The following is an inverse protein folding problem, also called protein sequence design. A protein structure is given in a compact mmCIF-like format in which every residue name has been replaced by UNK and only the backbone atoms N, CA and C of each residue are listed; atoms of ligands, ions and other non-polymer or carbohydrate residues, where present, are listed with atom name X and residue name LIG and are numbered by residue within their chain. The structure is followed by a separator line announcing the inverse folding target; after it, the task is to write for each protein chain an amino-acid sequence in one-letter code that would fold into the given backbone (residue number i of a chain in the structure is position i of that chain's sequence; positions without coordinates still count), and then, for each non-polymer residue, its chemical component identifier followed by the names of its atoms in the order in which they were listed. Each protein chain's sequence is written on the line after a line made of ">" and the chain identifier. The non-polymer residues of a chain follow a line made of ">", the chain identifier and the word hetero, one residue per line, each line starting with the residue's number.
data_IF_863921840676
#
_entry.id   IF_863921840676
#
_cell.length_a   1.000
_cell.length_b   1.000
_cell.length_c   1.000
_cell.angle_alpha   90.00
_cell.angle_beta   90.00
_cell.angle_gamma   90.00
#
_symmetry.space_group_name_H-M   'P 1'
#
loop_
_entity.id
_entity.type
_entity.pdbx_description
1 polymer ?
#
# COMPACT_ATOMS: atom_id res chain seq x y z
N UNK A 1 -9.68 -3.39 13.80
CA UNK A 1 -9.00 -3.15 15.76
C UNK A 1 -8.24 -2.09 15.65
N UNK A 2 -7.19 -2.63 15.32
CA UNK A 2 -5.64 -1.60 15.62
C UNK A 2 -5.90 -0.19 14.98
N UNK A 3 -6.06 -0.10 13.64
CA UNK A 3 -6.38 1.82 13.46
C UNK A 3 -7.93 2.26 13.98
N UNK A 4 -8.49 1.76 15.00
CA UNK A 4 -9.00 1.80 15.50
C UNK A 4 -9.11 2.41 16.70
N UNK A 5 -8.01 1.27 17.31
CA UNK A 5 -7.44 1.84 18.78
C UNK A 5 -6.45 3.13 18.25
N UNK A 6 -5.71 2.79 17.26
CA UNK A 6 -4.86 4.37 16.83
C UNK A 6 -5.39 5.63 16.78
N UNK A 7 -6.53 5.42 15.68
CA UNK A 7 -7.48 6.70 15.70
C UNK A 7 -8.08 7.46 16.89
N UNK A 8 -8.77 6.80 17.74
CA UNK A 8 -9.25 6.97 19.21
C UNK A 8 -7.49 7.51 20.07
N UNK A 9 -6.63 6.65 20.37
CA UNK A 9 -5.30 7.38 20.61
C UNK A 9 -4.64 8.43 20.31
N UNK A 10 -5.16 8.67 18.74
CA UNK A 10 -4.77 9.83 18.19
C UNK A 10 -5.85 11.44 18.82
N UNK A 11 -6.90 10.93 19.03
CA UNK A 11 -7.89 11.47 19.85
C UNK A 11 -7.36 12.35 21.22
N UNK A 12 -6.65 11.37 21.80
CA UNK A 12 -6.64 11.99 23.21
C UNK A 12 -4.88 12.05 23.24
N UNK A 13 -4.29 11.77 22.30
CA UNK A 13 -2.78 11.96 22.55
C UNK A 13 -1.75 11.88 21.41
N UNK A 14 -2.20 13.58 20.59
CA UNK A 14 -2.11 13.30 18.82
C UNK A 14 -0.09 12.98 18.66
N UNK A 15 0.29 13.65 19.58
CA UNK A 15 2.29 13.84 20.19
C UNK A 15 2.49 12.22 19.86
N UNK A 16 2.09 11.57 20.71
CA UNK A 16 2.10 9.88 21.03
C UNK A 16 2.12 9.04 19.77
N UNK A 17 1.00 9.52 18.99
CA UNK A 17 0.68 8.43 17.70
C UNK A 17 1.57 9.21 16.53
N UNK A 18 1.90 10.04 16.13
CA UNK A 18 3.12 10.64 15.59
C UNK A 18 4.42 10.34 15.79
N UNK A 19 4.79 10.36 17.15
CA UNK A 19 6.14 9.55 17.90
C UNK A 19 6.59 7.87 17.61
N UNK A 20 5.31 7.46 17.66
CA UNK A 20 4.45 6.10 17.53
C UNK A 20 5.19 5.83 15.64
N UNK A 21 4.21 6.20 14.91
CA UNK A 21 4.38 6.06 13.83
C UNK A 21 6.14 6.78 13.20
N UNK A 22 7.05 7.42 13.71
CA UNK A 22 7.85 7.95 13.04
C UNK A 22 9.02 6.38 13.51
N UNK A 23 8.62 5.97 14.65
CA UNK A 23 9.19 4.76 15.36
C UNK A 23 9.40 3.40 14.36
N UNK A 24 8.37 3.39 14.24
CA UNK A 24 7.09 2.38 13.19
C UNK A 24 8.15 2.83 12.11
N UNK A 25 8.33 4.15 11.42
CA UNK A 25 8.85 4.19 10.05
C UNK A 25 10.40 4.00 10.04
N UNK A 26 10.84 4.67 10.95
CA UNK A 26 12.64 4.05 11.49
C UNK A 26 12.65 2.77 11.69
N UNK A 27 11.73 2.18 12.68
CA UNK A 27 11.67 0.32 12.70
C UNK A 27 11.63 -0.47 11.18
N UNK A 28 10.78 0.24 10.23
CA UNK A 28 10.30 -0.26 8.98
C UNK A 28 12.17 -0.18 7.68
N UNK A 29 12.53 0.78 8.14
CA UNK A 29 14.09 0.86 7.51
C UNK A 29 15.17 0.48 7.96
N UNK A 30 15.15 -0.07 9.25
CA UNK A 30 16.36 -0.04 10.31
C UNK A 30 16.20 -2.13 9.89
N UNK A 31 14.44 -2.63 9.99
CA UNK A 31 14.31 -3.62 9.55
C UNK A 31 14.71 -4.15 8.17
N UNK A 32 14.96 -3.05 6.88
CA UNK A 32 14.98 -3.79 5.57
C UNK A 32 16.54 -3.66 5.13
N UNK A 33 17.31 -2.68 6.26
CA UNK A 33 18.43 -2.95 6.35
C UNK A 33 19.46 -4.36 7.12
N UNK A 34 19.04 -4.62 8.28
CA UNK A 34 19.13 -5.35 8.64
C UNK A 34 19.10 -6.77 8.15
N UNK A 35 17.87 -7.43 7.23
CA UNK A 35 17.27 -8.18 6.40
C UNK A 35 18.36 -8.33 4.93
N UNK A 36 18.76 -7.08 4.59
CA UNK A 36 19.96 -7.15 3.61
C UNK A 36 20.69 -7.57 4.01
N UNK A 37 21.27 -7.45 4.85
CA UNK A 37 22.83 -7.65 5.88
C UNK A 37 22.79 -9.36 6.26
N UNK A 38 21.88 -9.29 6.89
CA UNK A 38 21.41 -11.23 7.16
C UNK A 38 21.65 -12.49 6.38
N UNK A 39 20.88 -11.92 5.42
CA UNK A 39 20.64 -12.85 3.59
C UNK A 39 21.76 -12.33 2.56
N UNK A 40 23.38 -12.00 3.03
CA UNK A 40 24.20 -11.35 1.90
C UNK A 40 23.48 -10.90 0.70
N UNK A 41 22.42 -9.95 0.51
CA UNK A 41 22.39 -9.70 -0.60
C UNK A 41 23.54 -9.59 -1.56
N UNK A 42 23.52 -9.89 -3.09
CA UNK A 42 24.47 -9.72 -3.55
C UNK A 42 24.40 -7.79 -4.61
N UNK A 43 25.38 -7.44 -4.76
CA UNK A 43 25.26 -6.32 -5.48
C UNK A 43 24.73 -5.80 -6.62
N UNK A 44 23.93 -7.18 -7.05
CA UNK A 44 23.10 -7.19 -8.56
C UNK A 44 21.56 -7.11 -8.10
N UNK A 45 21.28 -6.41 -8.95
CA UNK A 45 19.25 -6.51 -8.78
C UNK A 45 18.90 -7.93 -8.91
N UNK A 46 19.24 -8.61 -10.07
CA UNK A 46 19.21 -10.27 -10.40
C UNK A 46 18.96 -11.04 -8.67
N UNK A 47 20.41 -10.46 -8.17
CA UNK A 47 20.39 -11.28 -6.42
C UNK A 47 19.58 -11.11 -5.66
N UNK A 48 19.12 -9.81 -6.12
CA UNK A 48 18.13 -8.76 -5.05
C UNK A 48 16.60 -9.57 -5.12
N UNK A 49 16.55 -10.30 -6.11
CA UNK A 49 15.17 -10.39 -6.35
C UNK A 49 14.87 -12.44 -6.35
N UNK A 50 16.47 -12.77 -6.32
CA UNK A 50 16.64 -14.13 -6.05
C UNK A 50 16.30 -14.56 -4.35
N UNK A 51 17.01 -13.70 -3.95
CA UNK A 51 17.50 -13.79 -2.38
C UNK A 51 16.51 -12.51 -1.44
N UNK A 52 15.59 -11.87 -2.02
CA UNK A 52 14.88 -10.92 -1.59
C UNK A 52 13.72 -11.20 -1.21
N UNK A 53 13.09 -12.44 -1.74
CA UNK A 53 11.47 -12.94 -1.19
C UNK A 53 10.90 -12.86 -0.23
N UNK A 54 11.74 -12.70 1.45
CA UNK A 54 11.53 -12.90 1.98
C UNK A 54 11.23 -11.33 2.51
N UNK A 55 11.90 -10.16 1.85
CA UNK A 55 11.84 -9.07 1.83
C UNK A 55 10.20 -8.96 1.21
N UNK A 56 9.97 -9.20 0.38
CA UNK A 56 8.52 -8.97 -0.55
C UNK A 56 7.34 -9.94 -0.34
N UNK A 57 7.68 -11.08 1.16
CA UNK A 57 6.47 -11.17 1.65
C UNK A 57 6.22 -10.48 3.12
N UNK A 58 7.49 -9.84 3.64
CA UNK A 58 7.41 -9.42 4.84
C UNK A 58 6.14 -8.56 5.10
N UNK A 59 4.94 -8.71 5.77
CA UNK A 59 4.78 -7.84 6.44
C UNK A 59 4.54 -6.37 6.88
N UNK A 60 6.23 -6.45 7.87
CA UNK A 60 6.58 -4.94 8.28
C UNK A 60 7.12 -4.16 7.18
N UNK A 61 7.72 -4.52 6.29
CA UNK A 61 7.97 -3.90 4.69
C UNK A 61 6.84 -3.55 4.02
N UNK A 62 6.00 -4.09 4.10
CA UNK A 62 4.60 -3.47 3.70
C UNK A 62 3.99 -2.31 4.17
N UNK A 63 4.29 -2.22 5.88
CA UNK A 63 3.52 -1.26 6.73
C UNK A 63 4.22 0.44 6.01
N UNK A 64 5.10 0.52 5.19
CA UNK A 64 5.57 1.58 5.14
C UNK A 64 4.67 2.04 3.65
N UNK A 65 3.82 1.53 2.98
CA UNK A 65 2.74 2.40 2.28
C UNK A 65 1.19 2.81 2.93
N UNK A 66 0.91 1.99 3.90
CA UNK A 66 -0.02 2.48 5.10
C UNK A 66 0.55 3.17 5.85
N UNK A 67 1.68 3.62 6.00
CA UNK A 67 2.21 4.99 6.74
C UNK A 67 2.14 6.29 5.69
N UNK A 68 2.27 6.04 4.65
CA UNK A 68 2.75 6.90 3.39
C UNK A 68 1.06 7.17 3.07
N UNK A 69 0.32 6.31 2.85
CA UNK A 69 -1.42 6.30 2.36
C UNK A 69 -1.81 6.94 3.62
N UNK A 70 -1.31 6.53 5.17
CA UNK A 70 -2.01 7.33 6.15
C UNK A 70 -1.93 9.20 6.70
N UNK A 71 -0.45 9.43 6.03
CA UNK A 71 -0.03 10.42 5.92
C UNK A 71 -0.73 11.26 4.92
N UNK A 72 -0.90 11.17 3.46
CA UNK A 72 -1.66 11.73 2.97
C UNK A 72 -3.32 11.72 2.88
N UNK A 73 -4.13 10.76 3.63
CA UNK A 73 -5.46 11.22 4.11
C UNK A 73 -5.36 11.87 5.20
N UNK A 74 -4.59 11.90 6.35
CA UNK A 74 -4.11 13.22 7.02
C UNK A 74 -4.40 14.36 6.86
N UNK A 75 -3.32 14.82 5.88
CA UNK A 75 -2.68 15.74 5.21
C UNK A 75 -4.53 16.20 3.92
N UNK A 76 -5.16 15.41 3.76
CA UNK A 76 -6.13 15.76 3.11
C UNK A 76 -7.23 16.10 3.97
N UNK A 77 -7.66 15.65 5.29
CA UNK A 77 -8.91 16.07 5.97
C UNK A 77 -8.26 17.35 6.74
N UNK A 78 -7.23 17.61 7.18
CA UNK A 78 -6.81 19.15 7.71
C UNK A 78 -6.20 20.30 5.99
N UNK A 79 -6.71 19.66 5.25
CA UNK A 79 -6.82 20.70 4.12
C UNK A 79 -5.42 20.91 3.87
N UNK A 80 -4.53 20.42 4.18
CA UNK A 80 -3.25 21.17 4.15
C UNK A 80 -2.43 20.41 2.56
N UNK A 81 -1.20 21.46 2.25
CA UNK A 81 -0.54 20.34 0.80
C UNK A 81 -0.31 19.44 1.03
N UNK A 82 0.58 18.37 -0.18
CA UNK A 82 0.18 16.95 -0.24
C UNK A 82 1.75 17.12 1.02
N UNK A 83 2.19 15.78 1.44
CA UNK A 83 3.43 15.78 2.11
C UNK A 83 4.66 15.49 1.18
N UNK A 84 4.23 14.93 -0.01
CA UNK A 84 5.04 15.12 -0.86
C UNK A 84 5.29 16.53 -1.82
N UNK A 85 4.64 17.42 -1.70
CA UNK A 85 4.94 18.77 -2.23
C UNK A 85 5.14 18.98 -0.80
N UNK A 86 5.14 19.11 0.59
CA UNK A 86 5.70 19.83 1.49
C UNK A 86 7.08 19.55 1.31
N UNK A 87 7.66 17.92 1.07
CA UNK A 87 9.42 17.78 0.94
C UNK A 87 9.73 18.30 -0.30
N UNK A 88 9.20 18.20 -1.22
CA UNK A 88 9.43 18.66 -2.50
C UNK A 88 8.86 19.91 -3.36
N UNK A 89 9.38 21.24 -2.87
CA UNK A 89 7.81 22.27 -2.98
C UNK A 89 8.27 22.47 -4.45
N UNK A 90 9.29 22.70 -5.09
CA UNK A 90 10.16 23.01 -6.21
C UNK A 90 9.96 22.06 -7.76
N UNK A 91 9.75 22.72 -8.50
CA UNK A 91 9.66 21.68 -9.79
C UNK A 91 11.19 21.05 -10.23
N UNK A 92 12.39 21.92 -9.72
CA UNK A 92 13.33 21.85 -9.86
C UNK A 92 13.72 20.42 -8.80
N UNK A 93 13.15 20.59 -7.38
CA UNK A 93 13.62 19.55 -6.77
C UNK A 93 13.00 18.55 -7.19
N UNK A 94 11.81 18.15 -7.31
CA UNK A 94 10.69 17.04 -8.44
C UNK A 94 11.76 16.42 -9.54
N UNK A 95 12.61 17.63 -10.26
CA UNK A 95 13.20 16.98 -11.57
C UNK A 95 14.65 16.48 -11.24
N UNK A 96 14.96 16.35 -9.71
CA UNK A 96 16.41 16.28 -9.29
C UNK A 96 16.17 15.10 -8.25
N UNK A 97 15.27 14.69 -7.97
CA UNK A 97 14.46 13.26 -7.61
C UNK A 97 14.17 12.85 -9.10
N UNK A 98 13.91 12.74 -10.41
CA UNK A 98 13.75 11.98 -11.21
C UNK A 98 15.17 11.95 -11.39
N UNK A 99 16.39 12.66 -11.76
CA UNK A 99 17.50 12.78 -11.90
C UNK A 99 18.43 11.61 -11.01
N UNK A 100 18.53 12.02 -9.55
CA UNK A 100 18.38 10.65 -8.85
C UNK A 100 18.26 9.70 -8.65
N UNK A 101 16.39 8.80 -9.15
CA UNK A 101 16.77 7.83 -9.50
C UNK A 101 16.35 7.26 -11.06
N UNK A 102 17.23 8.05 -11.52
CA UNK A 102 17.67 7.22 -13.09
C UNK A 102 19.28 6.85 -12.85
N UNK A 103 19.69 7.95 -12.01
CA UNK A 103 20.85 7.78 -11.62
C UNK A 103 21.20 6.34 -11.30
N UNK A 104 20.35 5.85 -9.64
CA UNK A 104 20.04 4.91 -9.03
C UNK A 104 20.39 3.73 -9.32
N UNK A 105 18.81 4.43 -10.84
CA UNK A 105 18.41 2.91 -11.91
C UNK A 105 19.48 2.71 -12.20
N UNK A 106 20.57 3.06 -12.99
CA UNK A 106 21.33 2.82 -14.05
C UNK A 106 22.65 2.09 -13.23
N UNK A 107 23.10 2.70 -11.67
CA UNK A 107 24.01 1.76 -11.00
C UNK A 107 23.52 0.52 -10.41
N UNK A 108 21.86 0.48 -10.34
CA UNK A 108 21.31 -1.02 -9.36
C UNK A 108 21.43 -1.96 -10.67
N UNK A 109 20.81 -1.71 -12.36
CA UNK A 109 20.20 -2.42 -13.58
C UNK A 109 21.93 -2.21 -14.42
N UNK A 110 22.53 -1.51 -14.23
CA UNK A 110 23.74 -1.74 -14.99
C UNK A 110 24.61 -2.76 -15.24
N UNK A 111 25.63 -2.78 -15.58
CA UNK A 111 25.96 -4.28 -15.89
C UNK A 111 27.26 -4.46 -14.65
N UNK A 112 27.40 -3.35 -14.22
CA UNK A 112 28.54 -3.48 -12.81
C UNK A 112 28.00 -4.02 -11.35
N UNK A 113 28.46 -4.78 -10.75
CA UNK A 113 27.60 -4.66 -9.18
C UNK A 113 28.05 -3.39 -8.50
N UNK A 114 26.70 -3.14 -8.39
CA UNK A 114 26.54 -1.95 -6.84
C UNK A 114 26.87 -2.56 -5.84
N UNK A 115 27.01 -1.66 -4.80
CA UNK A 115 27.47 -2.15 -3.25
C UNK A 115 25.88 -2.24 -2.80
N UNK A 116 25.78 -3.21 -1.74
CA UNK A 116 24.47 -4.10 -1.33
C UNK A 116 23.60 -2.95 -0.49
N UNK A 117 24.75 -1.36 0.10
CA UNK A 117 24.20 -0.89 0.35
C UNK A 117 23.43 -0.09 -0.75
N UNK A 118 23.56 0.58 -1.93
CA UNK A 118 23.23 1.45 -2.86
C UNK A 118 21.79 0.27 -3.36
N UNK A 119 21.45 -0.79 -3.50
CA UNK A 119 20.70 -1.61 -3.77
C UNK A 119 19.50 -1.61 -2.40
N UNK A 120 20.11 -1.38 -1.41
CA UNK A 120 19.05 -0.94 -0.22
C UNK A 120 18.52 0.70 -0.04
N UNK A 121 18.83 1.15 -0.76
CA UNK A 121 18.62 2.74 -0.53
C UNK A 121 17.90 2.61 -1.56
N UNK A 122 17.77 2.23 -2.81
CA UNK A 122 17.67 2.37 -4.33
C UNK A 122 16.20 1.45 -3.80
N UNK A 123 15.92 0.77 -3.07
CA UNK A 123 14.59 -0.16 -3.12
C UNK A 123 14.04 0.47 -2.29
N UNK A 124 14.22 0.92 -0.76
CA UNK A 124 13.48 2.02 0.09
C UNK A 124 12.83 3.27 -0.67
N UNK A 125 14.19 3.77 -1.74
CA UNK A 125 13.21 4.84 -2.56
C UNK A 125 12.02 4.68 -3.51
N UNK A 126 12.03 3.86 -4.07
CA UNK A 126 11.19 3.10 -4.92
C UNK A 126 10.43 2.95 -3.87
N UNK A 127 10.12 1.97 -3.21
CA UNK A 127 8.65 1.65 -2.48
C UNK A 127 7.98 3.14 -1.88
N UNK A 128 8.79 3.64 -1.31
CA UNK A 128 8.46 5.10 -0.89
C UNK A 128 7.78 5.80 -2.19
N UNK A 129 8.57 6.34 -3.04
CA UNK A 129 8.02 6.97 -4.58
C UNK A 129 6.34 6.09 -5.20
N UNK A 130 6.99 4.78 -5.34
CA UNK A 130 5.54 4.26 -5.12
C UNK A 130 4.50 4.48 -4.52
N UNK A 131 4.34 4.28 -3.39
CA UNK A 131 3.49 4.29 -2.29
C UNK A 131 2.84 6.11 -2.24
N UNK A 132 3.69 6.87 -2.50
CA UNK A 132 3.37 8.32 -2.33
C UNK A 132 3.09 8.36 -3.63
N UNK A 133 3.15 7.73 -5.01
CA UNK A 133 2.62 8.16 -6.20
C UNK A 133 1.05 7.83 -6.38
N UNK A 134 0.97 6.52 -5.54
CA UNK A 134 -0.19 5.49 -5.34
C UNK A 134 -1.39 6.40 -4.58
N UNK A 135 -0.59 6.73 -3.46
CA UNK A 135 -1.70 7.97 -2.25
C UNK A 135 -1.55 9.21 -3.45
N UNK A 136 -1.46 9.92 -4.38
CA UNK A 136 -0.98 11.04 -4.88
C UNK A 136 -2.49 10.59 -6.05
N UNK A 137 -2.85 9.54 -6.36
CA UNK A 137 -2.97 9.18 -7.70
C UNK A 137 -4.54 8.80 -7.13
N UNK A 138 -4.74 8.20 -6.05
CA UNK A 138 -6.08 8.53 -5.06
C UNK A 138 -6.38 9.10 -4.64
N UNK A 139 -5.96 10.80 -4.21
CA UNK A 139 -6.49 11.82 -4.23
C UNK A 139 -6.85 12.80 -4.94
N UNK A 140 -5.93 12.62 -6.15
CA UNK A 140 -6.49 13.12 -7.82
C UNK A 140 -7.79 12.31 -7.99
N UNK A 141 -8.22 10.50 -8.18
CA UNK A 141 -9.52 9.72 -8.21
C UNK A 141 -10.63 10.41 -7.59
N UNK A 142 -10.21 11.47 -6.13
CA UNK A 142 -11.51 11.80 -5.61
C UNK A 142 -11.99 12.91 -5.95
N UNK A 143 -11.11 13.89 -6.36
CA UNK A 143 -11.38 15.09 -7.08
C UNK A 143 -12.12 15.15 -8.49
N UNK A 144 -11.91 13.91 -9.25
CA UNK A 144 -12.33 14.01 -10.37
C UNK A 144 -13.79 14.06 -10.66
N UNK A 145 -14.54 14.63 -9.91
CA UNK A 145 -15.99 15.16 -10.20
C UNK A 145 -15.50 16.70 -10.58
N UNK A 146 -14.11 17.72 -10.06
CA UNK A 146 -14.22 18.27 -10.15
C UNK A 146 -13.08 18.68 -11.62
N UNK A 147 -13.18 19.08 -12.43
CA UNK A 147 -12.84 20.01 -13.77
C UNK A 147 -11.27 19.98 -14.26
N UNK A 148 -10.46 19.72 -12.94
CA UNK A 148 -9.04 20.24 -12.87
C UNK A 148 -7.67 18.66 -12.82
N UNK A 149 -8.45 17.86 -13.35
CA UNK A 149 -7.56 16.60 -13.22
C UNK A 149 -6.36 16.48 -14.84
N UNK A 150 -5.55 16.56 -14.71
CA UNK A 150 -4.03 16.59 -16.13
C UNK A 150 -4.87 15.35 -16.40
N UNK A 151 -4.62 15.41 -17.85
CA UNK A 151 -5.07 15.01 -19.21
C UNK A 151 -3.93 13.39 -19.18
N UNK A 152 -3.16 13.05 -19.13
CA UNK A 152 -2.15 11.77 -18.71
C UNK A 152 -2.71 10.81 -17.99
N UNK A 153 -3.42 11.87 -16.19
CA UNK A 153 -3.70 10.92 -15.10
C UNK A 153 -5.40 10.41 -15.45
N UNK A 154 -5.94 11.00 -16.30
CA UNK A 154 -7.50 10.85 -16.24
C UNK A 154 -7.54 9.76 -16.78
N UNK A 155 -7.07 8.88 -18.35
CA UNK A 155 -7.02 7.70 -18.74
C UNK A 155 -6.89 6.76 -17.92
N UNK A 156 -5.78 6.83 -16.79
CA UNK A 156 -5.40 5.72 -16.00
C UNK A 156 -6.76 5.59 -14.87
N UNK A 157 -7.16 6.88 -14.50
CA UNK A 157 -8.32 6.86 -13.47
C UNK A 157 -9.63 6.51 -13.85
N UNK A 158 -9.74 6.42 -15.09
CA UNK A 158 -11.20 6.17 -15.68
C UNK A 158 -10.40 4.56 -15.87
N UNK A 159 -9.82 3.98 -16.34
CA UNK A 159 -8.85 2.73 -16.13
C UNK A 159 -9.31 2.11 -14.47
N UNK A 160 -8.83 2.10 -13.59
CA UNK A 160 -8.95 1.82 -12.30
C UNK A 160 -10.33 2.16 -11.79
N UNK A 161 -11.26 3.22 -12.45
CA UNK A 161 -12.12 3.49 -11.33
C UNK A 161 -13.61 2.47 -12.72
N UNK A 162 -13.24 1.36 -13.72
CA UNK A 162 -14.24 1.01 -14.64
C UNK A 162 -15.00 0.10 -13.34
N UNK A 163 -15.90 -0.32 -13.09
CA UNK A 163 -16.79 -1.07 -12.68
C UNK A 163 -16.24 -2.73 -12.80
N UNK A 164 -15.78 -3.10 -13.49
CA UNK A 164 -15.00 -4.35 -13.58
C UNK A 164 -14.28 -4.69 -13.07
N UNK A 165 -13.09 -3.71 -12.75
CA UNK A 165 -11.71 -3.48 -12.24
C UNK A 165 -11.90 -3.30 -11.19
N UNK A 166 -13.07 -2.49 -10.72
CA UNK A 166 -13.26 -2.35 -9.16
C UNK A 166 -13.37 -3.86 -8.51
N UNK A 167 -14.55 -4.33 -9.56
CA UNK A 167 -15.14 -5.74 -9.41
C UNK A 167 -14.24 -6.72 -9.15
N UNK A 168 -13.18 -6.37 -9.91
CA UNK A 168 -12.24 -7.89 -9.81
C UNK A 168 -10.98 -7.29 -8.63
N UNK A 169 -10.62 -5.99 -8.35
CA UNK A 169 -9.70 -5.88 -7.07
C UNK A 169 -10.05 -5.86 -6.04
N UNK A 170 -11.62 -5.62 -5.65
CA UNK A 170 -12.53 -6.53 -4.55
C UNK A 170 -12.23 -7.50 -4.15
N UNK A 171 -12.42 -8.59 -5.72
CA UNK A 171 -12.73 -10.01 -4.88
C UNK A 171 -11.26 -10.17 -5.44
N UNK A 172 -10.15 -9.70 -5.77
CA UNK A 172 -8.74 -10.34 -5.76
C UNK A 172 -7.90 -10.09 -4.12
N UNK A 173 -8.71 -9.00 -3.67
CA UNK A 173 -8.05 -8.16 -1.93
C UNK A 173 -9.22 -9.62 -1.18
N UNK A 174 -10.03 -9.90 -1.95
CA UNK A 174 -11.16 -11.05 -0.50
C UNK A 174 -10.02 -11.82 -0.60
N UNK A 175 -9.75 -12.68 -1.77
CA UNK A 175 -8.97 -13.50 -1.71
C UNK A 175 -8.02 -14.14 -0.90
N UNK A 176 -7.38 -12.75 -1.25
CA UNK A 176 -6.14 -12.47 -0.05
C UNK A 176 -6.61 -11.99 1.04
N UNK A 177 -7.58 -11.97 1.49
CA UNK A 177 -8.03 -12.01 3.13
C UNK A 177 -8.01 -13.09 3.57
N UNK A 178 -8.41 -13.88 2.80
CA UNK A 178 -9.11 -15.20 2.96
C UNK A 178 -8.01 -16.16 2.84
N UNK A 179 -7.00 -15.56 2.20
CA UNK A 179 -5.95 -16.44 1.69
C UNK A 179 -5.65 -18.07 2.61
N UNK A 180 -5.40 -18.28 3.32
CA UNK A 180 -5.27 -19.57 4.67
C UNK A 180 -6.23 -20.21 4.15
N UNK A 181 -7.42 -19.62 4.27
CA UNK A 181 -8.73 -20.81 4.12
C UNK A 181 -9.14 -20.89 3.30
N UNK A 182 -8.65 -20.12 2.28
CA UNK A 182 -8.82 -20.58 0.65
C UNK A 182 -7.63 -21.43 0.03
N UNK A 183 -7.01 -21.59 0.67
CA UNK A 183 -5.17 -22.58 0.41
C UNK A 183 -6.13 -23.78 1.14
N UNK A 184 -5.96 -23.63 2.23
CA UNK A 184 -6.36 -24.58 3.06
C UNK A 184 -7.67 -25.60 2.39
N UNK A 185 -8.63 -24.97 2.46
CA UNK A 185 -10.16 -25.25 1.49
C UNK A 185 -9.86 -25.68 0.00
N UNK A 186 -8.89 -25.69 -0.71
CA UNK A 186 -8.36 -25.95 -1.89
C UNK A 186 -7.35 -26.86 -1.73
N UNK A 187 -6.40 -27.12 -0.90
CA UNK A 187 -5.66 -28.37 -0.73
C UNK A 187 -6.43 -29.62 0.05
N UNK A 188 -7.65 -29.86 1.26
CA UNK A 188 -8.19 -30.56 1.55
C UNK A 188 -9.32 -31.37 0.05
N UNK A 189 -9.59 -30.40 -0.08
CA UNK A 189 -10.65 -30.41 -1.67
C UNK A 189 -9.79 -31.27 -3.13
N UNK A 190 -8.61 -30.71 -3.13
CA UNK A 190 -7.63 -31.88 -4.07
C UNK A 190 -7.22 -32.88 -3.59
N UNK A 191 -7.02 -32.82 -2.10
CA UNK A 191 -6.35 -34.15 -1.59
C UNK A 191 -6.78 -35.35 -2.12
N UNK A 192 -8.24 -35.69 -2.57
CA UNK A 192 -9.04 -36.96 -2.58
C UNK A 192 -8.84 -37.12 -4.04
N UNK A 193 -7.94 -37.01 -5.21
CA UNK A 193 -8.04 -37.08 -6.47
C UNK A 193 -9.32 -36.80 -7.30
N UNK A 194 -9.44 -35.91 -8.31
CA UNK A 194 -10.17 -35.27 -8.86
C UNK A 194 -10.12 -35.03 -10.57
N UNK A 195 -11.46 -35.90 -10.74
CA UNK A 195 -11.20 -35.75 -12.66
C UNK A 195 -11.44 -34.84 -13.42
N UNK A 196 -10.86 -34.65 -14.10
CA UNK A 196 -10.77 -33.24 -14.79
C UNK A 196 -11.36 -32.46 -15.21
N UNK A 197 -12.46 -33.34 -15.49
CA UNK A 197 -13.89 -32.51 -15.75
C UNK A 197 -14.41 -31.63 -14.74
N UNK A 198 -14.19 -32.11 -13.33
CA UNK A 198 -14.88 -31.34 -12.18
C UNK A 198 -14.37 -29.68 -12.29
N UNK A 199 -12.88 -29.75 -13.02
CA UNK A 199 -11.76 -28.74 -12.14
C UNK A 199 -12.46 -27.42 -12.13
N UNK A 200 -13.18 -26.83 -13.21
CA UNK A 200 -13.44 -26.08 -13.51
C UNK A 200 -14.61 -25.35 -12.91
N UNK A 201 -15.54 -26.51 -12.80
CA UNK A 201 -16.97 -26.39 -12.14
C UNK A 201 -16.15 -26.11 -10.22
N UNK A 202 -15.15 -26.25 -9.86
CA UNK A 202 -15.00 -25.93 -8.35
C UNK A 202 -14.12 -24.60 -8.39
N UNK A 203 -13.62 -24.76 -9.10
CA UNK A 203 -12.97 -23.42 -9.43
C UNK A 203 -14.26 -22.39 -9.12
N UNK A 204 -14.72 -22.28 -10.41
CA UNK A 204 -16.40 -21.47 -9.88
C UNK A 204 -16.90 -21.26 -8.87
N UNK A 205 -17.04 -22.90 -8.14
CA UNK A 205 -18.07 -22.65 -6.75
C UNK A 205 -17.06 -21.72 -5.55
N UNK A 206 -16.01 -22.55 -5.36
CA UNK A 206 -15.04 -21.16 -4.87
C UNK A 206 -14.83 -20.12 -4.69
N UNK A 207 -14.73 -19.63 -6.15
CA UNK A 207 -14.98 -18.45 -6.35
C UNK A 207 -15.99 -17.64 -5.93
N UNK A 208 -17.61 -18.42 -6.53
CA UNK A 208 -18.61 -17.90 -5.88
C UNK A 208 -18.40 -17.43 -4.11
N UNK A 209 -18.16 -18.48 -3.63
CA UNK A 209 -18.27 -18.89 -2.17
C UNK A 209 -16.54 -17.25 -1.35
N UNK A 210 -15.90 -17.46 -2.40
CA UNK A 210 -15.07 -16.03 -1.61
C UNK A 210 -15.46 -15.08 -1.89
N UNK A 211 -16.19 -14.85 -2.91
CA UNK A 211 -17.09 -13.58 -3.14
C UNK A 211 -17.71 -13.57 -2.09
N UNK A 212 -18.93 -14.33 -2.02
CA UNK A 212 -19.97 -14.12 -0.60
C UNK A 212 -19.40 -14.09 0.50
N UNK A 213 -18.24 -14.33 0.55
CA UNK A 213 -17.52 -13.92 2.38
C UNK A 213 -16.78 -12.64 2.28
N UNK A 214 -16.26 -12.26 0.51
CA UNK A 214 -16.03 -11.19 0.73
C UNK A 214 -16.65 -10.02 1.03
N UNK A 215 -18.55 -10.04 0.74
CA UNK A 215 -18.85 -9.20 0.56
C UNK A 215 -19.70 -9.25 1.65
N UNK A 216 -19.61 -9.89 2.34
CA UNK A 216 -20.10 -9.93 3.44
C UNK A 216 -19.43 -9.36 5.06
N UNK A 217 -17.99 -9.71 4.60
CA UNK A 217 -16.77 -9.48 5.29
C UNK A 217 -16.89 -7.09 5.25
N UNK A 218 -17.10 -7.10 3.66
CA UNK A 218 -16.91 -5.78 3.66
C UNK A 218 -18.45 -5.10 4.48
N UNK A 219 -19.26 -5.43 4.17
CA UNK A 219 -20.29 -5.24 4.95
C UNK A 219 -20.90 -5.01 6.15
N UNK A 220 -20.16 -6.21 6.67
CA UNK A 220 -20.29 -5.94 8.19
C UNK A 220 -18.71 -5.19 9.32
N UNK A 221 -17.75 -5.41 9.01
CA UNK A 221 -16.92 -4.64 8.85
C UNK A 221 -16.46 -3.40 8.39
N UNK A 222 -16.29 -3.58 7.33
CA UNK A 222 -15.61 -2.01 6.70
C UNK A 222 -16.88 -0.95 6.05
N UNK A 223 -17.79 -0.95 5.92
CA UNK A 223 -19.23 -0.11 6.15
C UNK A 223 -19.04 0.50 7.55
N UNK A 224 -19.78 -0.23 8.65
CA UNK A 224 -19.24 0.46 9.63
C UNK A 224 -18.13 1.38 10.11
N UNK A 225 -17.11 0.37 9.96
CA UNK A 225 -15.89 1.36 10.60
C UNK A 225 -15.67 2.13 9.30
N UNK A 226 -15.74 2.65 8.32
CA UNK A 226 -15.78 3.58 7.69
C UNK A 226 -16.71 4.90 8.19
N UNK A 227 -18.02 4.54 8.17
CA UNK A 227 -18.93 5.69 9.18
C UNK A 227 -18.44 5.73 10.45
N UNK A 228 -18.11 5.26 11.35
CA UNK A 228 -17.26 5.49 12.62
C UNK A 228 -16.15 6.47 12.38
N UNK A 229 -15.27 6.12 11.49
CA UNK A 229 -13.94 7.15 11.58
C UNK A 229 -14.25 8.49 10.59
N UNK A 230 -15.21 8.49 9.43
CA UNK A 230 -16.07 9.42 8.94
C UNK A 230 -16.14 10.61 10.14
N UNK A 231 -17.12 9.83 11.27
CA UNK A 231 -17.50 10.87 11.95
C UNK A 231 -16.73 11.29 13.12
N UNK A 232 -15.65 10.68 13.81
CA UNK A 232 -14.05 10.75 14.56
C UNK A 232 -13.89 11.63 14.10
N UNK A 233 -13.30 11.75 12.76
CA UNK A 233 -12.70 12.63 12.14
C UNK A 233 -13.30 14.12 11.96
N UNK A 234 -14.72 14.15 11.92
CA UNK A 234 -15.67 15.30 11.16
C UNK A 234 -15.42 16.22 12.68
N UNK A 235 -16.24 15.39 14.09
CA UNK A 235 -16.02 15.74 15.23
C UNK A 235 -14.63 16.51 15.58
N UNK A 236 -13.28 16.08 15.60
CA UNK A 236 -11.73 16.10 15.37
C UNK A 236 -11.89 17.73 15.26
N UNK A 237 -11.61 17.82 13.41
CA UNK A 237 -11.11 18.81 12.89
C UNK A 237 -12.56 19.97 13.00
N UNK A 238 -13.78 19.63 13.15
CA UNK A 238 -14.78 21.01 13.71
C UNK A 238 -14.12 21.64 15.37
N UNK A 239 -13.51 20.89 15.98
CA UNK A 239 -13.32 21.51 16.92
C UNK A 239 -11.64 21.98 17.06
N UNK A 240 -10.78 21.49 16.42
CA UNK A 240 -9.51 22.07 16.00
C UNK A 240 -10.11 23.41 15.28
N UNK A 241 -11.02 23.95 14.68
CA UNK A 241 -11.14 25.04 13.80
C UNK A 241 -12.09 25.97 14.48
N UNK A 242 -11.97 25.68 15.79
CA UNK A 242 -13.40 26.57 16.99
C UNK A 242 -11.96 26.98 18.18
N UNK A 243 -10.88 26.86 17.89
CA UNK A 243 -9.60 26.79 18.94
C UNK A 243 -8.89 28.05 17.98
#
# INVERSE_FOLDING_TARGET
>A
MVALLMLFIHTRHPRVVRSLVALILAGNIAYTLLVMEILKVGGNFDDFIHSGKLLYVSPIVRTLAYIVGGAYGYSHVRGSPTPFDQILPNRWAKLGLVFLMLYLTNQVVGPNPSSPLLITIFMIFLRLLLAAGTSHLIRIGEKADTSESYPPIRWLLVLLQASSIQRAGRFTYAIYLLNPIVILNFYYSFSGGLQADFFFLLIVAHSVICYVLANALTLTFESPFNRLSSLVLTTMFSKEKSL
#
